data_IF_749901317783
#
_entry.id   IF_749901317783
#
_cell.length_a   1.000
_cell.length_b   1.000
_cell.length_c   1.000
_cell.angle_alpha   90.00
_cell.angle_beta   90.00
_cell.angle_gamma   90.00
#
_symmetry.space_group_name_H-M   'P 1'
#
loop_
_entity.id
_entity.type
_entity.pdbx_description
1 polymer ?
#
# COMPACT_ATOMS: atom_id res chain seq x y z
N UNK A 1 17.84 -13.58 -8.42
CA UNK A 1 18.93 -12.73 -8.85
C UNK A 1 19.59 -14.35 -9.82
N UNK A 2 19.48 -15.42 -9.01
CA UNK A 2 20.32 -16.43 -10.20
C UNK A 2 19.64 -16.85 -11.12
N UNK A 3 18.04 -16.58 -11.30
CA UNK A 3 17.38 -16.90 -12.13
C UNK A 3 17.32 -15.88 -13.48
N UNK A 4 17.71 -15.03 -13.40
CA UNK A 4 17.79 -13.62 -13.85
C UNK A 4 19.46 -13.43 -14.28
N UNK A 5 20.40 -14.54 -13.60
CA UNK A 5 22.06 -14.61 -14.17
C UNK A 5 22.75 -13.37 -13.74
N UNK A 6 22.04 -12.57 -12.92
CA UNK A 6 22.48 -11.52 -12.29
C UNK A 6 23.01 -11.80 -10.83
N UNK A 7 24.22 -11.01 -10.51
CA UNK A 7 25.12 -11.02 -8.80
C UNK A 7 24.15 -10.17 -8.27
N UNK A 8 24.28 -9.67 -6.96
CA UNK A 8 24.62 -8.71 -5.88
C UNK A 8 25.46 -7.33 -5.96
N UNK A 9 26.30 -7.78 -6.73
CA UNK A 9 27.50 -6.80 -7.06
C UNK A 9 26.90 -6.05 -8.40
N UNK A 10 25.78 -6.80 -9.40
CA UNK A 10 25.30 -6.40 -10.76
C UNK A 10 24.62 -4.96 -10.01
N UNK A 11 23.63 -5.04 -8.93
CA UNK A 11 22.95 -4.07 -8.25
C UNK A 11 23.96 -3.22 -7.60
N UNK A 12 24.82 -3.42 -7.07
CA UNK A 12 25.64 -2.23 -5.84
C UNK A 12 25.20 -2.51 -4.74
N UNK A 13 24.99 -3.63 -4.49
CA UNK A 13 24.86 -3.77 -3.10
C UNK A 13 24.98 -5.45 -3.01
N UNK A 14 25.37 -6.06 -1.41
CA UNK A 14 25.95 -7.22 -1.00
C UNK A 14 24.75 -8.26 -0.27
N UNK A 15 24.85 -9.18 -0.09
CA UNK A 15 24.12 -10.67 0.08
C UNK A 15 23.27 -9.88 1.35
N UNK A 16 24.47 -9.55 2.13
CA UNK A 16 23.90 -8.94 3.61
C UNK A 16 22.92 -7.53 3.72
N UNK A 17 23.46 -7.42 2.98
CA UNK A 17 22.62 -5.54 2.94
C UNK A 17 20.85 -6.43 2.08
N UNK A 18 21.42 -6.92 1.14
CA UNK A 18 19.46 -7.18 0.62
C UNK A 18 18.88 -7.84 1.78
N UNK A 19 19.33 -9.21 2.51
CA UNK A 19 19.07 -9.40 3.54
C UNK A 19 18.53 -8.72 4.54
N UNK A 20 18.68 -7.37 4.65
CA UNK A 20 18.40 -6.83 5.79
C UNK A 20 17.22 -6.22 5.27
N UNK A 21 17.63 -5.43 4.38
CA UNK A 21 16.12 -4.73 3.56
C UNK A 21 14.91 -5.96 3.39
N UNK A 22 15.26 -6.90 2.74
CA UNK A 22 13.93 -7.54 2.58
C UNK A 22 13.39 -8.21 4.26
N UNK A 23 14.01 -8.50 5.15
CA UNK A 23 13.88 -8.72 6.19
C UNK A 23 12.94 -7.25 6.69
N UNK A 24 13.61 -6.19 6.75
CA UNK A 24 12.51 -4.77 6.98
C UNK A 24 11.22 -4.96 6.51
N UNK A 25 11.85 -5.34 5.20
CA UNK A 25 10.13 -5.11 4.09
C UNK A 25 9.62 -6.09 4.95
N UNK A 26 9.43 -7.25 5.03
CA UNK A 26 8.73 -8.56 5.05
C UNK A 26 8.58 -8.31 6.60
N UNK A 27 9.05 -7.72 7.82
CA UNK A 27 8.37 -7.02 8.95
C UNK A 27 7.53 -6.19 9.02
N UNK A 28 7.99 -5.35 8.07
CA UNK A 28 6.46 -4.12 7.69
C UNK A 28 5.17 -4.70 7.19
N UNK A 29 5.57 -5.74 6.17
CA UNK A 29 4.62 -6.31 5.37
C UNK A 29 3.40 -7.56 6.34
N UNK A 30 4.21 -7.97 7.15
CA UNK A 30 3.61 -8.77 8.20
C UNK A 30 2.80 -8.30 9.55
N UNK A 31 3.64 -7.07 10.09
CA UNK A 31 3.03 -5.98 10.93
C UNK A 31 1.85 -5.56 10.75
N UNK A 32 1.74 -4.47 8.99
CA UNK A 32 0.88 -4.16 8.55
C UNK A 32 -0.29 -5.17 8.07
N UNK A 33 -0.17 -6.61 8.24
CA UNK A 33 -1.48 -7.56 7.80
C UNK A 33 -1.75 -7.45 8.82
N UNK A 34 -1.22 -8.01 10.21
CA UNK A 34 -1.48 -8.24 11.51
C UNK A 34 -2.45 -7.15 11.81
N UNK A 35 -1.92 -5.75 11.22
CA UNK A 35 -2.97 -4.69 12.16
C UNK A 35 -4.54 -4.27 11.58
N UNK A 36 -4.43 -4.43 9.68
CA UNK A 36 -5.89 -4.06 9.01
C UNK A 36 -6.39 -5.38 9.59
N UNK A 37 -5.64 -6.83 9.89
CA UNK A 37 -6.29 -7.98 10.36
C UNK A 37 -7.63 -7.83 11.75
N UNK A 38 -6.71 -7.12 12.57
CA UNK A 38 -7.47 -6.61 13.95
C UNK A 38 -8.49 -5.28 13.86
N UNK A 39 -8.20 -4.47 12.87
CA UNK A 39 -8.82 -3.80 12.47
C UNK A 39 -10.20 -4.00 11.98
N UNK A 40 -9.96 -4.71 10.78
CA UNK A 40 -10.95 -5.29 10.24
C UNK A 40 -11.88 -6.11 11.18
N UNK A 41 -11.55 -6.87 11.89
CA UNK A 41 -12.37 -7.52 12.96
C UNK A 41 -12.82 -6.51 13.54
N UNK A 42 -12.57 -5.93 14.82
CA UNK A 42 -12.57 -4.68 15.60
C UNK A 42 -14.39 -4.09 14.54
N UNK A 43 -13.89 -3.92 13.46
CA UNK A 43 -14.74 -3.14 12.54
C UNK A 43 -16.34 -4.15 12.14
N UNK A 44 -15.75 -5.27 11.95
CA UNK A 44 -17.57 -5.93 11.47
C UNK A 44 -17.04 -6.39 10.07
N UNK A 45 -15.89 -6.17 9.78
CA UNK A 45 -15.98 -6.19 7.87
C UNK A 45 -16.03 -7.59 7.50
N UNK A 46 -16.88 -8.21 7.13
CA UNK A 46 -16.90 -9.42 6.12
C UNK A 46 -16.75 -8.96 4.84
N UNK A 47 -15.99 -10.37 3.95
CA UNK A 47 -16.25 -10.74 2.62
C UNK A 47 -17.54 -11.54 2.16
N UNK A 48 -18.13 -10.37 1.89
CA UNK A 48 -19.71 -11.31 1.04
C UNK A 48 -19.25 -12.17 -0.51
N UNK A 49 -20.30 -13.27 -0.31
CA UNK A 49 -20.28 -14.38 -1.52
C UNK A 49 -20.21 -13.51 -2.71
N UNK A 50 -21.08 -12.23 -3.08
CA UNK A 50 -21.11 -11.58 -3.99
C UNK A 50 -19.53 -10.76 -4.61
N UNK A 51 -18.99 -10.40 -3.49
CA UNK A 51 -17.83 -9.77 -3.76
C UNK A 51 -16.89 -10.77 -4.04
N UNK A 52 -16.78 -11.95 -3.67
CA UNK A 52 -16.15 -12.89 -3.89
C UNK A 52 -16.30 -13.61 -5.39
N UNK A 53 -17.34 -13.32 -5.90
CA UNK A 53 -17.95 -13.76 -7.19
C UNK A 53 -17.40 -12.91 -8.19
N UNK A 54 -17.85 -11.78 -7.66
CA UNK A 54 -17.05 -10.43 -8.63
C UNK A 54 -15.32 -10.64 -8.85
N UNK A 55 -14.89 -11.13 -7.98
CA UNK A 55 -13.59 -10.90 -7.35
C UNK A 55 -13.41 -12.00 -8.48
N UNK A 56 -13.79 -13.36 -8.92
CA UNK A 56 -13.94 -14.36 -9.37
C UNK A 56 -13.80 -14.26 -11.38
N UNK A 57 -15.30 -14.00 -11.11
CA UNK A 57 -15.23 -12.92 -12.46
C UNK A 57 -14.14 -11.96 -13.24
N UNK A 58 -13.43 -11.17 -12.52
CA UNK A 58 -12.75 -10.36 -13.07
C UNK A 58 -11.16 -10.97 -13.16
N UNK A 59 -11.24 -12.05 -12.41
CA UNK A 59 -9.90 -12.95 -12.56
C UNK A 59 -10.27 -13.72 -13.92
N UNK A 60 -11.18 -14.50 -14.54
CA UNK A 60 -12.01 -15.21 -15.07
C UNK A 60 -10.92 -14.45 -16.35
N UNK A 61 -12.34 -12.75 -16.87
CA UNK A 61 -11.95 -11.85 -17.82
C UNK A 61 -10.89 -11.53 -18.10
N UNK A 62 -9.90 -11.98 -17.17
CA UNK A 62 -7.88 -11.39 -17.75
C UNK A 62 -7.61 -12.35 -18.41
N UNK A 63 -8.16 -14.24 -18.86
CA UNK A 63 -7.44 -15.25 -19.73
C UNK A 63 -8.71 -15.30 -20.60
N UNK A 64 -8.56 -14.66 -21.29
CA UNK A 64 -9.45 -14.75 -22.87
C UNK A 64 -9.16 -16.04 -23.59
N UNK A 65 -10.32 -16.65 -23.48
CA UNK A 65 -9.91 -18.00 -24.67
C UNK A 65 -10.01 -18.85 -23.69
N UNK A 66 -9.59 -18.54 -22.20
CA UNK A 66 -9.41 -20.26 -21.39
C UNK A 66 -10.47 -19.66 -19.87
N UNK A 67 -11.93 -19.11 -20.22
CA UNK A 67 -12.36 -18.64 -19.37
C UNK A 67 -12.64 -19.46 -18.01
N UNK A 68 -13.16 -20.25 -19.26
CA UNK A 68 -14.24 -21.96 -18.73
C UNK A 68 -13.37 -22.27 -17.90
N UNK A 69 -12.09 -22.72 -18.16
CA UNK A 69 -10.52 -23.38 -17.86
C UNK A 69 -10.27 -22.49 -16.01
N UNK A 70 -10.59 -21.54 -16.17
CA UNK A 70 -10.17 -20.76 -14.68
C UNK A 70 -11.25 -20.38 -13.70
N UNK A 71 -12.32 -20.59 -14.60
CA UNK A 71 -13.80 -20.77 -13.30
C UNK A 71 -14.00 -21.93 -12.93
N UNK A 72 -13.25 -23.33 -13.49
CA UNK A 72 -13.45 -24.22 -13.10
C UNK A 72 -12.42 -24.50 -12.18
N UNK A 73 -11.35 -24.09 -12.30
CA UNK A 73 -10.43 -23.91 -11.51
C UNK A 73 -10.09 -23.34 -9.92
N UNK A 74 -11.61 -22.19 -9.81
CA UNK A 74 -11.69 -21.68 -8.98
C UNK A 74 -12.71 -22.65 -7.81
N UNK A 75 -13.67 -23.00 -8.92
CA UNK A 75 -14.57 -24.03 -8.54
C UNK A 75 -14.21 -25.34 -7.56
N UNK A 76 -13.18 -25.67 -8.45
CA UNK A 76 -12.66 -27.09 -7.43
C UNK A 76 -11.61 -26.43 -6.68
N UNK A 77 -11.19 -25.80 -6.85
CA UNK A 77 -9.93 -25.21 -5.34
C UNK A 77 -10.41 -24.08 -4.83
N UNK A 78 -11.10 -24.49 -3.44
CA UNK A 78 -11.41 -23.60 -2.60
C UNK A 78 -10.02 -22.71 -1.27
N UNK A 79 -9.12 -23.35 -1.71
CA UNK A 79 -8.00 -22.47 -1.22
C UNK A 79 -7.51 -21.19 -2.18
N UNK A 80 -7.72 -21.39 -3.07
CA UNK A 80 -7.57 -20.09 -4.46
C UNK A 80 -8.60 -19.10 -4.50
N UNK A 81 -10.44 -19.44 -4.23
CA UNK A 81 -10.76 -18.83 -3.81
C UNK A 81 -10.81 -18.05 -1.96
N UNK A 82 -10.26 -18.87 -1.06
CA UNK A 82 -10.04 -18.47 0.28
C UNK A 82 -8.83 -16.81 -0.16
N UNK A 83 -7.90 -17.76 -1.09
CA UNK A 83 -7.01 -16.76 -1.73
C UNK A 83 -6.93 -14.75 -2.15
N UNK A 84 -8.09 -15.33 -2.69
CA UNK A 84 -9.21 -14.16 -3.21
C UNK A 84 -9.82 -12.88 -2.20
N UNK A 85 -10.01 -14.15 -1.09
CA UNK A 85 -10.67 -12.85 0.36
C UNK A 85 -10.05 -12.03 0.55
N UNK A 86 -8.90 -12.23 1.02
CA UNK A 86 -7.97 -11.69 1.91
C UNK A 86 -7.62 -10.26 1.29
N UNK A 87 -7.20 -10.04 -0.70
CA UNK A 87 -7.28 -8.56 -0.35
C UNK A 87 -8.34 -7.94 -0.35
N UNK A 88 -9.29 -8.59 -0.80
CA UNK A 88 -10.52 -8.01 -1.02
C UNK A 88 -11.36 -7.25 0.51
N UNK A 89 -11.21 -8.28 1.59
CA UNK A 89 -10.69 -7.78 3.15
C UNK A 89 -9.78 -6.60 3.09
N UNK A 90 -8.48 -6.54 3.10
CA UNK A 90 -7.72 -5.86 3.17
C UNK A 90 -8.19 -4.10 2.52
N UNK A 91 -8.80 -4.29 1.36
CA UNK A 91 -9.01 -3.35 0.16
C UNK A 91 -10.27 -2.74 1.13
N UNK A 92 -11.68 -3.41 1.60
CA UNK A 92 -12.23 -3.19 2.84
C UNK A 92 -11.58 -2.25 4.10
N UNK A 93 -11.04 -3.03 3.95
CA UNK A 93 -10.48 -2.16 5.65
C UNK A 93 -10.00 -0.94 5.48
N UNK A 94 -9.13 -0.55 4.26
CA UNK A 94 -8.21 0.33 3.86
C UNK A 94 -9.68 1.37 3.57
N UNK A 95 -10.20 1.06 2.84
CA UNK A 95 -11.73 2.16 2.27
C UNK A 95 -12.14 2.81 3.73
N UNK A 96 -12.74 1.74 4.53
CA UNK A 96 -13.38 2.07 6.40
C UNK A 96 -11.95 3.07 6.56
N UNK A 97 -11.05 2.92 6.45
CA UNK A 97 -9.97 3.81 6.87
C UNK A 97 -9.70 5.27 6.59
N UNK A 98 -9.93 5.68 4.93
CA UNK A 98 -10.01 6.26 4.68
C UNK A 98 -10.98 7.33 4.47
N UNK A 99 -11.86 6.57 4.88
CA UNK A 99 -13.11 7.34 4.95
C UNK A 99 -13.16 8.27 6.59
N UNK A 100 -12.32 8.24 7.40
CA UNK A 100 -12.56 8.11 8.59
C UNK A 100 -11.35 9.09 9.01
N UNK A 101 -10.17 8.89 8.14
CA UNK A 101 -8.66 10.27 8.27
C UNK A 101 -9.40 11.22 6.84
N UNK A 102 -8.83 12.70 7.78
CA UNK A 102 -8.53 13.87 6.95
C UNK A 102 -7.68 14.04 5.55
N UNK A 103 -7.96 13.58 4.39
CA UNK A 103 -7.18 13.50 3.26
C UNK A 103 -6.82 14.96 3.34
N UNK A 104 -5.76 14.86 3.34
CA UNK A 104 -5.50 16.61 3.25
C UNK A 104 -4.07 16.65 1.27
N UNK A 105 -4.81 17.32 0.47
CA UNK A 105 -4.12 16.95 -0.91
C UNK A 105 -2.94 17.94 -1.22
N UNK A 106 -1.50 17.69 -1.23
CA UNK A 106 -0.42 18.74 -1.60
C UNK A 106 0.12 18.60 -2.77
N UNK A 107 -0.32 19.51 -3.55
CA UNK A 107 0.23 19.71 -4.43
C UNK A 107 2.06 19.67 -4.93
N UNK A 108 2.67 18.87 -5.32
CA UNK A 108 3.89 18.89 -5.13
C UNK A 108 4.76 19.01 -6.41
N UNK A 109 5.93 18.97 -6.98
CA UNK A 109 6.43 19.32 -8.00
C UNK A 109 6.97 17.30 -8.51
N UNK A 110 6.72 17.12 -9.88
CA UNK A 110 7.01 16.00 -9.93
C UNK A 110 8.69 15.21 -9.45
N UNK A 111 9.65 16.06 -9.48
CA UNK A 111 10.59 15.99 -8.86
C UNK A 111 10.68 15.32 -7.02
N UNK A 112 10.04 16.36 -7.09
CA UNK A 112 9.58 15.90 -5.30
C UNK A 112 9.16 14.68 -4.97
N UNK A 113 7.98 14.81 -5.66
CA UNK A 113 7.41 12.94 -5.82
C UNK A 113 7.90 12.04 -6.08
N UNK A 114 8.93 12.16 -7.35
CA UNK A 114 9.59 10.79 -7.42
C UNK A 114 11.12 10.55 -6.41
N UNK A 115 11.71 12.15 -5.20
CA UNK A 115 12.56 11.51 -4.74
C UNK A 115 11.99 11.08 -3.08
N UNK A 116 10.62 11.27 -2.84
CA UNK A 116 10.42 10.68 -1.76
C UNK A 116 10.07 9.02 -2.30
N UNK A 117 10.38 8.68 -3.30
CA UNK A 117 9.79 7.41 -3.55
C UNK A 117 11.55 6.94 -3.14
N UNK A 118 12.21 7.10 -3.27
CA UNK A 118 13.45 6.45 -3.46
C UNK A 118 13.86 7.00 -1.94
N UNK A 119 13.37 7.41 -1.32
CA UNK A 119 13.72 7.75 0.42
C UNK A 119 13.56 6.23 1.03
N UNK A 120 13.84 5.15 2.07
CA UNK A 120 13.46 4.41 2.70
C UNK A 120 12.63 5.02 4.09
N UNK A 121 11.21 4.31 3.73
CA UNK A 121 10.27 4.60 5.02
C UNK A 121 11.00 5.44 6.43
N UNK A 122 11.41 6.20 6.68
CA UNK A 122 12.12 6.47 8.12
C UNK A 122 10.44 7.02 8.63
N UNK A 123 11.08 6.48 10.16
CA UNK A 123 9.71 6.91 11.37
C UNK A 123 9.40 8.17 11.11
N UNK A 124 7.95 8.53 10.92
CA UNK A 124 7.40 9.80 10.88
C UNK A 124 7.57 10.44 12.17
N UNK A 125 8.70 11.27 12.13
CA UNK A 125 8.75 12.28 14.04
C UNK A 125 7.74 13.61 13.09
N UNK A 126 6.59 13.89 13.72
CA UNK A 126 6.06 14.77 13.37
C UNK A 126 6.41 15.91 13.37
N UNK A 127 6.11 16.88 12.14
CA UNK A 127 6.90 17.69 11.61
C UNK A 127 6.51 18.82 12.72
N UNK A 128 7.53 20.01 13.33
CA UNK A 128 7.52 20.61 13.79
C UNK A 128 6.80 21.64 13.10
N UNK A 129 5.00 22.52 13.60
CA UNK A 129 5.04 23.64 12.66
C UNK A 129 6.28 25.27 12.91
N UNK A 130 6.33 25.27 11.34
CA UNK A 130 6.99 26.25 11.27
C UNK A 130 5.99 27.67 11.69
N UNK A 131 6.18 28.40 12.63
CA UNK A 131 5.51 29.76 12.62
C UNK A 131 6.11 30.56 11.11
N UNK A 132 4.91 31.28 10.56
CA UNK A 132 4.75 32.61 9.95
C UNK A 132 5.59 33.56 10.54
N UNK A 133 6.36 34.03 9.53
CA UNK A 133 6.94 35.37 9.92
C UNK A 133 5.61 36.26 10.01
N UNK A 134 5.55 37.47 11.61
CA UNK A 134 4.82 38.31 11.48
C UNK A 134 4.93 39.63 10.50
N UNK A 135 4.31 40.20 9.71
CA UNK A 135 4.42 40.90 8.52
C UNK A 135 3.89 42.56 9.80
N UNK A 136 5.05 43.10 9.74
CA UNK A 136 5.50 44.31 11.09
C UNK A 136 4.63 45.36 9.55
N UNK A 137 3.85 46.23 10.71
CA UNK A 137 3.02 46.73 9.82
C UNK A 137 3.76 48.67 10.15
N UNK A 138 3.91 49.05 8.68
CA UNK A 138 4.47 50.28 9.27
C UNK A 138 3.50 51.67 9.39
N UNK A 139 3.95 52.02 10.43
CA UNK A 139 2.86 53.17 10.42
C UNK A 139 3.35 54.77 10.53
N UNK A 140 3.16 55.07 8.92
CA UNK A 140 3.15 56.04 8.61
C UNK A 140 2.08 57.42 9.38
N UNK A 141 3.01 58.29 10.06
CA UNK A 141 2.67 59.57 10.59
C UNK A 141 2.89 60.42 9.80
N UNK A 142 2.07 61.02 8.79
CA UNK A 142 2.36 62.78 8.64
C UNK A 142 1.60 63.88 9.05
N UNK A 143 1.67 65.03 9.62
CA UNK A 143 1.53 65.84 9.75
C UNK A 143 0.44 66.94 8.35
#
# INVERSE_FOLDING_TARGET
LESAGKSFADEDTTEEEARDEYRKLAERRVRLGLVLSEIGQAAGIEVTEQELQRAIYDQVRQYRGQEQQVYDFFRNNPESVAALRAPIFEEKVVDKLLAEVNVKDVVVSKEELMADDEAPAADEKPAKAKKAPAKKAKKDTAE
#
